data_IF_392148505329
#
_entry.id   IF_392148505329
#
_cell.length_a   1.000
_cell.length_b   1.000
_cell.length_c   1.000
_cell.angle_alpha   90.00
_cell.angle_beta   90.00
_cell.angle_gamma   90.00
#
_symmetry.space_group_name_H-M   'P 1'
#
loop_
_entity.id
_entity.type
_entity.pdbx_description
1 polymer ?
#
# COMPACT_ATOMS: atom_id res chain seq x y z
N UNK A 1 -23.53 32.05 15.88
CA UNK A 1 -22.78 31.61 14.51
C UNK A 1 -23.34 29.69 14.21
N UNK A 2 -24.32 29.83 13.61
CA UNK A 2 -24.73 28.43 13.71
C UNK A 2 -23.71 27.37 12.88
N UNK A 3 -23.17 26.57 13.13
CA UNK A 3 -22.28 25.13 12.74
C UNK A 3 -23.00 24.51 11.53
N UNK A 4 -23.52 25.03 10.33
CA UNK A 4 -23.88 24.43 9.28
C UNK A 4 -23.63 22.43 9.48
N UNK A 5 -24.39 21.61 10.09
CA UNK A 5 -24.40 20.77 9.57
C UNK A 5 -24.43 20.11 8.62
N UNK A 6 -23.29 19.83 7.95
CA UNK A 6 -22.49 19.08 6.68
C UNK A 6 -22.97 17.73 6.53
N UNK A 7 -24.09 17.87 5.88
CA UNK A 7 -24.59 16.51 5.32
C UNK A 7 -23.95 15.42 5.43
N UNK A 8 -23.80 14.42 5.85
CA UNK A 8 -22.58 13.07 5.98
C UNK A 8 -22.90 12.49 4.73
N UNK A 9 -23.66 12.32 3.87
CA UNK A 9 -24.07 12.25 2.18
C UNK A 9 -23.04 13.27 1.75
N UNK A 10 -22.94 14.80 1.85
CA UNK A 10 -21.81 14.81 0.87
C UNK A 10 -20.34 15.22 1.65
N UNK A 11 -20.15 14.38 2.19
CA UNK A 11 -18.49 14.04 2.43
C UNK A 11 -17.87 13.76 1.08
N UNK A 12 -16.53 14.24 0.86
CA UNK A 12 -16.06 13.71 -0.15
C UNK A 12 -15.33 12.58 -0.06
N UNK A 13 -15.44 11.59 1.26
CA UNK A 13 -15.01 10.28 1.44
C UNK A 13 -16.43 9.77 0.67
N UNK A 14 -17.56 9.97 0.57
CA UNK A 14 -18.69 9.36 0.00
C UNK A 14 -18.93 9.32 -1.65
N UNK A 15 -18.33 10.82 -2.33
CA UNK A 15 -18.64 11.50 -3.04
C UNK A 15 -17.24 10.62 -4.12
N UNK A 16 -16.09 10.29 -3.93
CA UNK A 16 -14.65 10.13 -4.53
C UNK A 16 -15.35 8.82 -4.69
N UNK A 17 -15.28 7.44 -4.27
CA UNK A 17 -15.94 6.14 -5.02
C UNK A 17 -17.50 6.42 -5.84
N UNK A 18 -18.26 7.13 -5.74
CA UNK A 18 -19.64 7.51 -6.62
C UNK A 18 -19.23 7.90 -7.90
N UNK A 19 -18.07 9.16 -8.06
CA UNK A 19 -17.88 9.27 -9.15
C UNK A 19 -17.01 8.32 -10.13
N UNK A 20 -15.98 7.91 -8.82
CA UNK A 20 -15.32 6.56 -9.43
C UNK A 20 -15.87 5.49 -10.35
N UNK A 21 -16.99 5.08 -9.71
CA UNK A 21 -18.14 4.22 -10.60
C UNK A 21 -18.62 4.92 -11.46
N UNK A 22 -18.95 6.01 -11.88
CA UNK A 22 -19.22 6.68 -12.37
C UNK A 22 -18.51 6.81 -13.72
N UNK A 23 -16.86 7.18 -13.62
CA UNK A 23 -15.96 6.85 -14.14
C UNK A 23 -15.82 5.78 -15.00
N UNK A 24 -15.48 4.51 -14.21
CA UNK A 24 -15.79 3.47 -14.55
C UNK A 24 -16.31 2.96 -16.12
N UNK A 25 -17.66 3.53 -15.50
CA UNK A 25 -18.46 2.86 -16.63
C UNK A 25 -18.61 3.91 -17.72
N UNK A 26 -18.40 5.15 -17.82
CA UNK A 26 -17.93 5.60 -18.76
C UNK A 26 -16.44 4.69 -19.69
N UNK A 27 -15.65 4.69 -18.93
CA UNK A 27 -14.68 4.47 -19.77
C UNK A 27 -14.85 2.89 -20.04
N UNK A 28 -15.67 2.03 -19.51
CA UNK A 28 -15.53 0.60 -19.34
C UNK A 28 -16.10 0.38 -21.64
N UNK A 29 -14.99 -0.68 -21.88
CA UNK A 29 -14.94 -1.31 -23.48
C UNK A 29 -14.83 -0.09 -24.35
N UNK A 30 -14.50 1.30 -24.22
CA UNK A 30 -13.98 2.14 -24.88
C UNK A 30 -12.27 2.08 -24.54
N UNK A 31 -11.87 2.08 -26.54
CA UNK A 31 -10.42 2.73 -26.82
C UNK A 31 -10.43 4.12 -25.75
N UNK A 32 -9.60 4.10 -24.62
CA UNK A 32 -9.37 5.31 -23.82
C UNK A 32 -8.15 6.08 -24.49
N UNK A 33 -8.65 7.35 -24.77
CA UNK A 33 -7.53 8.59 -25.05
C UNK A 33 -7.05 8.29 -23.73
N UNK A 34 -5.27 9.61 -23.96
CA UNK A 34 -4.54 9.71 -22.46
C UNK A 34 -5.43 10.79 -21.75
N UNK A 35 -6.40 11.33 -21.88
CA UNK A 35 -7.67 12.12 -21.33
C UNK A 35 -8.33 11.48 -20.28
N UNK A 36 -9.09 10.61 -20.79
CA UNK A 36 -9.79 9.24 -20.21
C UNK A 36 -8.65 8.65 -19.13
N UNK A 37 -7.81 8.15 -19.36
CA UNK A 37 -6.93 7.49 -18.95
C UNK A 37 -6.27 8.06 -17.30
N UNK A 38 -5.89 9.53 -17.42
CA UNK A 38 -5.52 10.13 -16.54
C UNK A 38 -6.90 10.59 -15.61
N UNK A 39 -7.91 10.71 -16.09
CA UNK A 39 -9.49 10.79 -14.88
C UNK A 39 -9.47 9.48 -14.36
N UNK A 40 -9.58 8.56 -15.27
CA UNK A 40 -9.84 6.98 -14.15
C UNK A 40 -8.76 7.15 -13.41
N UNK A 41 -7.52 7.36 -13.75
CA UNK A 41 -6.40 7.22 -12.51
C UNK A 41 -6.75 8.16 -11.46
N UNK A 42 -6.90 9.46 -11.43
CA UNK A 42 -7.50 10.45 -10.51
C UNK A 42 -8.66 10.12 -9.78
N UNK A 43 -9.66 9.65 -10.49
CA UNK A 43 -10.86 8.80 -9.63
C UNK A 43 -10.54 7.80 -8.69
N UNK A 44 -9.43 6.99 -9.38
CA UNK A 44 -8.76 5.59 -8.45
C UNK A 44 -8.53 5.85 -7.07
N UNK A 45 -7.06 7.27 -7.49
CA UNK A 45 -6.73 7.79 -6.56
C UNK A 45 -7.41 8.26 -5.64
N UNK A 46 -8.56 9.03 -5.78
CA UNK A 46 -9.72 9.52 -4.52
C UNK A 46 -10.67 8.83 -3.94
N UNK A 47 -10.57 7.76 -4.70
CA UNK A 47 -11.23 6.20 -4.47
C UNK A 47 -10.35 5.22 -3.31
N UNK A 48 -9.15 5.45 -3.64
CA UNK A 48 -8.17 4.58 -2.26
C UNK A 48 -8.31 5.46 -1.42
N UNK A 49 -7.88 6.61 -1.27
CA UNK A 49 -7.97 7.58 -0.25
C UNK A 49 -9.18 7.93 0.90
N UNK A 50 -10.74 7.45 -0.05
CA UNK A 50 -11.58 7.78 0.38
C UNK A 50 -11.49 6.28 1.35
N UNK A 51 -11.27 5.23 0.69
CA UNK A 51 -11.29 3.83 1.27
C UNK A 51 -10.13 4.09 2.65
N UNK A 52 -9.01 4.06 2.22
CA UNK A 52 -8.13 4.53 3.92
C UNK A 52 -8.72 4.86 4.67
N UNK A 53 -9.23 6.64 4.21
CA UNK A 53 -10.41 7.09 5.47
C UNK A 53 -11.22 7.00 6.13
N UNK A 54 -11.59 6.22 5.48
CA UNK A 54 -13.24 5.15 6.27
C UNK A 54 -12.18 3.78 7.26
N UNK A 55 -11.39 3.32 6.70
CA UNK A 55 -10.64 2.17 7.32
C UNK A 55 -9.47 2.96 8.69
N UNK A 56 -9.13 4.19 8.87
CA UNK A 56 -8.83 5.18 10.06
C UNK A 56 -9.57 5.00 10.62
N UNK A 57 -10.95 5.99 10.35
CA UNK A 57 -12.17 6.02 10.86
C UNK A 57 -12.77 4.67 12.09
N UNK A 58 -12.59 3.59 10.95
CA UNK A 58 -12.98 2.41 12.31
C UNK A 58 -11.84 1.96 12.96
N UNK A 59 -10.90 2.41 12.62
CA UNK A 59 -9.64 2.48 13.30
C UNK A 59 -9.53 2.97 14.78
N UNK A 60 -9.72 4.11 14.44
CA UNK A 60 -9.94 5.10 15.52
C UNK A 60 -10.98 4.91 16.57
N UNK A 61 -12.46 4.20 16.21
CA UNK A 61 -13.45 4.09 16.76
C UNK A 61 -13.49 2.41 16.97
N UNK A 62 -12.90 1.78 16.77
CA UNK A 62 -12.21 0.05 17.34
C UNK A 62 -11.32 0.43 18.89
N UNK A 63 -10.34 1.10 18.51
CA UNK A 63 -9.22 2.11 19.63
C UNK A 63 -8.26 0.57 19.38
N UNK A 64 -7.52 1.19 20.53
CA UNK A 64 -5.96 -0.16 20.27
C UNK A 64 -6.40 -1.05 21.54
N UNK A 65 -5.58 -2.39 21.47
CA UNK A 65 -4.85 -2.26 20.14
C UNK A 65 -5.62 -2.63 18.69
N UNK A 66 -6.55 -3.54 18.77
CA UNK A 66 -6.98 -3.47 17.39
C UNK A 66 -7.25 -2.78 16.22
N UNK A 67 -7.49 -1.65 16.84
CA UNK A 67 -7.70 -0.33 15.19
C UNK A 67 -6.27 -0.35 14.84
N UNK A 68 -5.08 -0.65 15.28
CA UNK A 68 -4.03 -0.47 14.24
C UNK A 68 -4.19 -1.86 13.59
N UNK A 69 -4.43 -3.29 13.99
CA UNK A 69 -4.60 -3.75 13.34
C UNK A 69 -5.78 -4.21 11.90
N UNK A 70 -7.11 -3.67 12.34
CA UNK A 70 -8.21 -3.42 11.44
C UNK A 70 -7.57 -2.14 9.98
N UNK A 71 -6.54 -1.29 10.25
CA UNK A 71 -6.41 -0.33 9.60
C UNK A 71 -4.97 -0.82 8.83
N UNK A 72 -4.17 -1.90 9.27
CA UNK A 72 -3.01 -2.93 8.53
C UNK A 72 -4.27 -3.40 7.64
N UNK A 73 -4.84 -4.73 7.98
CA UNK A 73 -5.55 -5.32 7.04
C UNK A 73 -6.47 -4.79 6.40
N UNK A 74 -6.87 -3.58 6.26
CA UNK A 74 -7.77 -2.99 5.33
C UNK A 74 -6.71 -2.42 4.44
N UNK A 75 -5.46 -1.66 4.87
CA UNK A 75 -4.15 -1.11 3.20
C UNK A 75 -3.36 -2.56 2.63
N UNK A 76 -3.54 -3.77 3.43
CA UNK A 76 -2.97 -4.37 2.73
C UNK A 76 -3.95 -5.26 2.01
N UNK A 77 -5.29 -4.99 1.88
CA UNK A 77 -6.42 -5.57 1.05
C UNK A 77 -6.45 -4.70 0.16
N UNK A 78 -6.37 -3.84 0.19
CA UNK A 78 -6.50 -2.50 -1.25
C UNK A 78 -5.11 -2.85 -1.93
N UNK A 79 -4.30 -2.99 -1.24
CA UNK A 79 -2.94 -2.98 -1.89
C UNK A 79 -2.68 -4.38 -3.20
N UNK A 80 -3.08 -5.55 -2.21
CA UNK A 80 -3.45 -6.55 -2.70
C UNK A 80 -4.60 -6.56 -4.42
N UNK A 81 -5.55 -6.19 -3.61
CA UNK A 81 -6.30 -5.95 -4.51
C UNK A 81 -5.47 -5.77 -5.98
N UNK A 82 -5.09 -4.41 -6.21
CA UNK A 82 -4.79 -3.50 -7.05
C UNK A 82 -3.24 -4.76 -7.83
N UNK A 83 -2.36 -5.21 -7.29
CA UNK A 83 -1.91 -6.24 -7.17
C UNK A 83 -2.03 -6.78 -8.37
N UNK A 84 -3.15 -7.95 -7.60
CA UNK A 84 -3.96 -8.93 -8.31
C UNK A 84 -4.51 -8.52 -9.32
N UNK A 85 -5.31 -6.76 -9.69
CA UNK A 85 -5.84 -6.75 -11.03
C UNK A 85 -4.99 -6.48 -12.37
N UNK A 86 -3.92 -5.70 -11.36
CA UNK A 86 -2.73 -5.82 -12.66
C UNK A 86 -2.45 -7.07 -13.03
N UNK A 87 -2.34 -8.05 -12.47
CA UNK A 87 -1.66 -9.34 -12.62
C UNK A 87 -2.91 -10.19 -13.39
N UNK A 88 -3.85 -10.03 -13.05
CA UNK A 88 -5.37 -11.12 -14.11
C UNK A 88 -5.03 -10.13 -15.44
N UNK A 89 -4.58 -8.78 -15.50
CA UNK A 89 -4.82 -8.38 -16.99
C UNK A 89 -3.82 -8.91 -17.67
N UNK A 90 -3.26 -9.66 -17.48
CA UNK A 90 -1.94 -10.65 -18.43
C UNK A 90 -1.47 -10.20 -19.61
N UNK A 91 -0.82 -8.44 -19.30
CA UNK A 91 0.23 -7.74 -20.05
C UNK A 91 1.19 -8.48 -19.93
N UNK A 92 2.37 -8.09 -21.08
CA UNK A 92 3.82 -8.85 -21.19
C UNK A 92 4.50 -8.07 -19.77
N UNK A 93 4.44 -6.88 -19.24
CA UNK A 93 5.04 -6.37 -18.01
C UNK A 93 4.29 -6.51 -16.98
N UNK A 94 3.01 -7.58 -16.51
CA UNK A 94 1.85 -7.47 -15.55
C UNK A 94 2.37 -8.10 -14.17
N UNK A 95 3.68 -8.44 -14.55
CA UNK A 95 4.34 -9.38 -13.28
C UNK A 95 5.61 -8.24 -12.89
N UNK A 96 6.44 -7.69 -13.84
CA UNK A 96 6.96 -6.74 -13.41
C UNK A 96 6.32 -5.51 -12.61
N UNK A 97 5.63 -4.91 -13.10
CA UNK A 97 4.98 -3.72 -12.82
C UNK A 97 4.36 -4.35 -11.00
N UNK A 98 4.17 -5.83 -10.73
CA UNK A 98 3.55 -6.03 -9.39
C UNK A 98 4.49 -6.02 -8.51
N UNK A 99 5.94 -6.55 -9.27
CA UNK A 99 6.74 -6.32 -8.13
C UNK A 99 7.37 -5.14 -7.89
N UNK A 100 7.53 -3.66 -8.86
CA UNK A 100 7.99 -2.69 -8.77
C UNK A 100 6.94 -1.56 -7.85
N UNK A 101 5.89 -2.05 -7.94
CA UNK A 101 5.10 -1.75 -7.24
C UNK A 101 5.23 -1.78 -5.74
N UNK A 102 5.57 -2.87 -5.58
CA UNK A 102 6.09 -3.31 -3.57
C UNK A 102 7.42 -3.00 -3.41
N UNK A 103 8.65 -2.76 -4.48
CA UNK A 103 9.42 -2.26 -4.21
C UNK A 103 9.28 -0.09 -4.03
N UNK A 104 8.36 0.17 -5.18
CA UNK A 104 8.16 1.49 -4.60
C UNK A 104 7.23 1.54 -2.91
N UNK A 105 7.10 0.96 -2.58
CA UNK A 105 5.79 1.08 -1.56
C UNK A 105 7.11 0.80 -0.43
N UNK A 106 7.61 0.48 -0.17
CA UNK A 106 9.15 0.03 0.39
C UNK A 106 10.48 1.59 0.48
N UNK A 107 10.43 1.50 -0.94
CA UNK A 107 11.31 2.99 -1.08
C UNK A 107 10.68 4.00 -0.62
N UNK A 108 9.58 4.33 -0.88
CA UNK A 108 8.50 5.40 -0.59
C UNK A 108 8.21 6.01 1.27
N UNK A 109 8.38 4.23 1.61
CA UNK A 109 8.04 4.41 3.26
C UNK A 109 9.32 4.71 4.03
N UNK A 110 10.36 3.90 3.63
CA UNK A 110 11.37 3.86 4.30
C UNK A 110 12.23 4.95 4.18
N UNK A 111 12.35 6.02 2.74
CA UNK A 111 12.87 6.55 2.42
C UNK A 111 12.76 8.15 2.48
N UNK A 112 11.38 8.01 1.81
CA UNK A 112 10.82 8.87 1.86
C UNK A 112 9.67 9.62 2.86
N UNK A 113 9.04 8.63 3.66
CA UNK A 113 8.31 8.94 4.19
C UNK A 113 8.98 9.35 5.69
N UNK A 114 10.19 8.39 6.06
CA UNK A 114 10.62 8.40 6.77
C UNK A 114 11.76 8.85 7.29
N UNK A 115 12.39 9.60 6.13
CA UNK A 115 12.98 10.05 5.90
C UNK A 115 13.24 11.99 5.63
N UNK A 116 11.88 11.98 5.56
CA UNK A 116 11.50 13.10 5.64
C UNK A 116 10.96 13.74 6.90
N UNK A 117 10.58 12.65 7.86
CA UNK A 117 10.45 12.48 8.88
C UNK A 117 11.47 13.25 9.92
N UNK A 118 12.32 12.21 9.65
CA UNK A 118 14.37 12.37 10.48
C UNK A 118 14.28 14.01 9.88
N UNK A 119 14.18 13.93 8.71
CA UNK A 119 15.01 15.68 8.63
C UNK A 119 13.94 16.82 9.30
N UNK A 120 12.45 17.08 8.77
CA UNK A 120 11.68 17.72 9.48
C UNK A 120 11.74 17.66 11.18
N UNK A 121 12.18 16.65 11.81
CA UNK A 121 12.35 16.29 13.07
C UNK A 121 13.49 16.77 14.03
N UNK A 122 14.88 16.76 13.19
CA UNK A 122 16.06 17.40 13.57
C UNK A 122 16.31 18.96 13.03
N UNK A 123 15.39 19.17 12.10
CA UNK A 123 15.79 20.80 12.03
C UNK A 123 14.63 21.60 12.53
N UNK A 124 13.53 20.82 13.40
CA UNK A 124 12.50 22.00 14.14
C UNK A 124 13.23 21.41 15.95
N UNK A 125 14.13 20.18 16.06
CA UNK A 125 14.51 19.75 17.25
C UNK A 125 15.55 19.67 17.61
N UNK A 126 16.15 19.59 16.74
CA UNK A 126 17.81 19.11 16.84
C UNK A 126 18.08 17.43 16.48
N UNK A 127 17.58 16.76 17.88
CA UNK A 127 18.30 15.19 17.84
C UNK A 127 16.89 14.53 18.26
N UNK A 128 16.13 13.84 17.45
CA UNK A 128 14.30 12.89 17.10
C UNK A 128 14.66 11.48 18.31
N UNK A 129 13.83 12.24 19.54
CA UNK A 129 13.80 11.21 20.20
C UNK A 129 13.23 10.13 19.71
N UNK A 130 13.74 8.58 19.55
CA UNK A 130 12.90 7.13 19.17
C UNK A 130 12.91 6.46 20.06
N UNK A 131 12.19 5.55 19.94
CA UNK A 131 12.72 3.88 20.94
C UNK A 131 13.08 3.03 19.73
N UNK A 132 14.20 2.81 20.11
CA UNK A 132 15.53 2.45 19.45
C UNK A 132 14.99 0.73 19.11
N UNK A 133 14.61 0.30 20.26
CA UNK A 133 14.43 -0.92 20.59
C UNK A 133 13.33 -1.47 19.54
N UNK A 134 11.64 -0.89 19.13
CA UNK A 134 11.01 -0.97 18.59
C UNK A 134 11.40 -0.20 17.02
N UNK A 135 11.91 0.72 16.87
CA UNK A 135 12.23 1.22 15.53
C UNK A 135 13.08 -0.03 14.86
N UNK A 136 14.04 -0.51 15.43
CA UNK A 136 15.29 -1.09 15.25
C UNK A 136 14.50 -2.80 14.90
N UNK A 137 13.47 -3.27 15.39
CA UNK A 137 12.67 -4.31 15.37
C UNK A 137 11.79 -4.34 14.11
N UNK A 138 11.13 -3.18 14.17
CA UNK A 138 10.07 -3.05 12.70
C UNK A 138 11.01 -2.65 11.99
N UNK A 139 12.54 -1.94 11.17
CA UNK A 139 13.11 -1.54 10.31
C UNK A 139 14.16 -3.29 9.72
N UNK A 140 14.02 -3.95 10.91
CA UNK A 140 14.84 -5.40 10.80
C UNK A 140 13.51 -6.02 10.23
N UNK A 141 13.00 -6.12 10.59
CA UNK A 141 11.74 -6.99 10.06
C UNK A 141 11.53 -6.52 8.65
N UNK A 142 10.97 -5.21 7.85
CA UNK A 142 11.12 -5.03 6.79
C UNK A 142 12.07 -5.16 5.71
N UNK A 143 13.51 -4.93 6.28
CA UNK A 143 14.70 -5.09 5.79
C UNK A 143 15.13 -6.75 5.19
N UNK A 144 14.38 -7.69 6.18
CA UNK A 144 14.74 -9.04 5.97
C UNK A 144 13.31 -9.57 4.93
N UNK A 145 12.12 -9.08 5.37
CA UNK A 145 11.24 -9.23 4.21
C UNK A 145 11.49 -8.54 2.79
N UNK A 146 12.11 -7.49 2.60
CA UNK A 146 12.07 -7.31 1.40
C UNK A 146 13.59 -7.75 0.27
N UNK A 147 14.44 -8.44 1.50
CA UNK A 147 15.94 -9.41 0.82
C UNK A 147 14.82 -10.68 0.89
N UNK A 148 14.09 -11.32 1.43
CA UNK A 148 13.94 -12.53 0.96
C UNK A 148 12.85 -12.66 -0.19
N UNK A 149 11.95 -11.32 0.23
CA UNK A 149 10.74 -11.59 -0.82
C UNK A 149 10.85 -10.54 -2.50
N UNK A 150 11.75 -9.91 -2.58
CA UNK A 150 12.42 -9.20 -3.67
C UNK A 150 14.24 -9.22 -3.74
N UNK A 151 14.87 -9.25 -3.13
CA UNK A 151 16.20 -9.84 -3.69
C UNK A 151 16.75 -10.87 -4.17
N UNK A 152 16.56 -11.94 -2.95
CA UNK A 152 17.07 -12.87 -3.00
C UNK A 152 16.34 -14.32 -4.05
N UNK A 153 15.35 -13.79 -4.66
CA UNK A 153 15.02 -15.09 -5.89
C UNK A 153 15.93 -14.88 -7.12
N UNK A 154 16.28 -13.60 -7.13
CA UNK A 154 17.93 -13.16 -8.21
C UNK A 154 18.70 -14.12 -8.17
N UNK A 155 18.97 -14.45 -6.72
CA UNK A 155 20.55 -15.05 -6.47
C UNK A 155 20.05 -16.43 -6.18
N UNK A 156 18.91 -17.62 -6.51
CA UNK A 156 18.81 -18.73 -6.80
C UNK A 156 18.96 -19.46 -8.12
N UNK A 157 19.48 -20.44 -7.69
CA UNK A 157 19.68 -21.14 -9.19
C UNK A 157 19.05 -22.11 -9.19
N UNK A 158 17.96 -22.52 -8.23
CA UNK A 158 17.09 -23.67 -8.40
C UNK A 158 15.94 -23.69 -9.25
N UNK A 159 15.63 -22.25 -9.97
CA UNK A 159 14.56 -22.37 -10.67
C UNK A 159 14.92 -21.54 -11.71
N UNK A 160 14.47 -21.65 -13.09
CA UNK A 160 15.01 -20.80 -14.25
C UNK A 160 14.52 -19.16 -13.87
N UNK A 161 14.96 -18.37 -14.26
CA UNK A 161 14.49 -16.68 -13.43
C UNK A 161 14.39 -16.63 -12.38
N UNK A 162 14.35 -15.21 -12.08
CA UNK A 162 14.23 -14.69 -10.02
C UNK A 162 12.68 -15.46 -9.46
N UNK A 163 13.07 -16.37 -10.08
CA UNK A 163 11.26 -17.31 -8.91
C UNK A 163 11.81 -17.86 -7.86
N UNK A 164 10.93 -18.59 -7.13
CA UNK A 164 11.36 -19.32 -6.33
C UNK A 164 10.50 -20.72 -6.68
N UNK A 165 11.38 -21.64 -6.41
CA UNK A 165 10.55 -23.30 -6.16
C UNK A 165 9.37 -23.29 -5.15
N UNK A 166 8.60 -24.10 -5.43
CA UNK A 166 7.86 -24.52 -4.21
C UNK A 166 8.07 -24.22 -2.93
N UNK A 167 9.31 -25.48 -2.69
CA UNK A 167 9.98 -25.66 -1.48
C UNK A 167 10.19 -24.12 -0.78
N UNK A 168 11.12 -23.22 -1.38
CA UNK A 168 11.53 -21.84 -1.16
C UNK A 168 10.38 -21.33 -0.79
N UNK A 169 9.26 -21.06 -1.70
CA UNK A 169 8.21 -20.00 -1.65
C UNK A 169 7.64 -20.29 -0.04
N UNK A 170 6.91 -21.96 0.21
CA UNK A 170 6.67 -22.45 1.25
C UNK A 170 7.57 -21.60 2.81
N UNK A 171 8.70 -22.24 2.64
CA UNK A 171 9.95 -21.76 3.99
C UNK A 171 9.65 -20.27 3.70
N UNK A 172 9.73 -19.51 2.66
CA UNK A 172 9.80 -17.60 2.74
C UNK A 172 8.40 -17.34 3.28
N UNK A 173 7.38 -18.26 2.72
CA UNK A 173 5.67 -17.89 3.54
C UNK A 173 5.88 -17.84 4.97
N UNK A 174 6.34 -19.35 5.38
CA UNK A 174 6.32 -19.31 6.91
C UNK A 174 7.36 -18.67 7.75
N UNK A 175 8.71 -18.01 6.85
CA UNK A 175 9.53 -17.16 7.96
C UNK A 175 8.74 -16.42 7.92
N UNK A 176 8.00 -15.34 6.74
CA UNK A 176 7.88 -13.86 6.96
C UNK A 176 6.29 -14.10 7.59
N UNK A 177 5.99 -15.17 7.85
CA UNK A 177 4.71 -14.92 9.24
C UNK A 177 5.34 -15.18 10.43
N UNK A 178 6.06 -16.10 10.88
CA UNK A 178 7.14 -15.66 12.33
C UNK A 178 7.72 -14.61 12.23
N UNK A 179 8.14 -14.14 11.76
CA UNK A 179 8.83 -12.82 11.64
C UNK A 179 7.96 -11.14 11.80
N UNK A 180 6.82 -11.38 11.69
CA UNK A 180 5.47 -10.47 12.03
C UNK A 180 5.19 -11.23 13.28
N UNK A 181 4.79 -12.38 13.48
CA UNK A 181 4.16 -12.59 15.03
C UNK A 181 4.94 -12.58 16.09
#
# INVERSE_FOLDING_TARGET
MSAAKRSPLLSWTVIAPIVGIVVLAFAWGRESGTALVAVAAAALMATVLAAVHHAEVVAHRVGEPYGSLVLAVAVTVIEVALIVTVMASGGHDAETLARDTVFAAVMITTNGIVGISLLLGALKYGTTLFNPEGSGAALATVATLAVLGLVLPTFTTSAPGPEYTASQLVFAAVVSIVLYG
#
